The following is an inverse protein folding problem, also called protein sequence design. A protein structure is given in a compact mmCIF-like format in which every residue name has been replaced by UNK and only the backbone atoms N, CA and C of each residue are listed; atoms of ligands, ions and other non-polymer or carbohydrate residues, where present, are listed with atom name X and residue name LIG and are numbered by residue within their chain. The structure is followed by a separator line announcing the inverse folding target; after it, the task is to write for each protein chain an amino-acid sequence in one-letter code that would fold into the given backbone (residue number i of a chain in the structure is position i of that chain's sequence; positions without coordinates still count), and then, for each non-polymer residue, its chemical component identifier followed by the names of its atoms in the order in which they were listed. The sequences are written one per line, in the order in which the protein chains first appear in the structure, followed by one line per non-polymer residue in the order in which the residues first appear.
data_IF_936311487167
#
_entry.id   IF_936311487167
#
_cell.length_a   1.000
_cell.length_b   1.000
_cell.length_c   1.000
_cell.angle_alpha   90.00
_cell.angle_beta   90.00
_cell.angle_gamma   90.00
#
_symmetry.space_group_name_H-M   'P 1'
#
loop_
_entity.id
_entity.type
_entity.pdbx_description
1 polymer ?
#
# COMPACT_ATOMS: atom_id res chain seq x y z
N UNK A 1 6.90 -12.14 -20.46
CA UNK A 1 6.45 -10.57 -20.49
C UNK A 1 6.53 -10.39 -19.23
N UNK A 2 7.52 -8.70 -18.99
CA UNK A 2 7.51 -7.90 -17.68
C UNK A 2 5.72 -6.79 -17.56
N UNK A 3 5.32 -7.10 -16.86
CA UNK A 3 4.56 -6.23 -16.34
C UNK A 3 4.77 -5.74 -15.55
N UNK A 4 4.15 -4.11 -16.23
CA UNK A 4 4.62 -2.99 -15.09
C UNK A 4 3.78 -2.52 -14.33
N UNK A 5 3.62 -3.01 -13.01
CA UNK A 5 2.94 -2.78 -11.81
C UNK A 5 2.47 -1.27 -11.56
N UNK A 6 1.49 -0.73 -11.82
CA UNK A 6 1.37 0.99 -11.46
C UNK A 6 1.53 0.50 -9.91
N UNK A 7 2.34 1.72 -9.53
CA UNK A 7 2.00 2.05 -7.86
C UNK A 7 0.45 3.14 -7.81
N UNK A 8 0.16 2.58 -6.49
CA UNK A 8 -0.72 3.33 -6.25
C UNK A 8 -0.03 3.68 -4.52
N UNK A 9 0.00 5.10 -4.38
CA UNK A 9 0.12 5.70 -3.28
C UNK A 9 -0.88 6.03 -2.16
N UNK A 10 -1.05 5.35 -1.26
CA UNK A 10 -1.87 5.88 0.10
C UNK A 10 -1.12 6.47 0.85
N UNK A 11 -1.91 7.55 1.06
CA UNK A 11 -1.21 8.79 2.34
C UNK A 11 -2.30 8.40 2.87
N UNK A 12 -1.92 7.86 4.40
CA UNK A 12 -2.50 8.24 5.74
C UNK A 12 -1.88 8.88 6.73
N UNK A 13 -2.53 9.69 7.08
CA UNK A 13 -2.08 10.95 8.14
C UNK A 13 -2.79 10.44 9.45
N UNK A 14 -1.69 10.19 10.23
CA UNK A 14 -1.80 9.45 11.68
C UNK A 14 -1.90 10.38 12.44
N UNK A 15 -2.59 11.43 13.18
CA UNK A 15 -1.76 12.22 14.34
C UNK A 15 -2.05 11.79 15.76
N UNK A 16 -0.86 11.39 16.34
CA UNK A 16 -0.41 10.69 17.82
C UNK A 16 -0.28 12.18 18.49
N UNK A 17 -1.43 12.64 19.86
CA UNK A 17 -1.16 13.73 20.70
C UNK A 17 -0.55 12.55 22.15
N UNK A 18 0.61 13.12 22.98
CA UNK A 18 1.21 12.40 23.93
C UNK A 18 1.32 13.16 24.74
N UNK A 19 0.34 13.30 26.06
CA UNK A 19 0.51 14.08 27.39
C UNK A 19 1.40 13.35 28.23
N UNK A 20 2.30 13.70 28.55
CA UNK A 20 3.31 13.34 29.97
C UNK A 20 3.18 14.13 31.00
N UNK A 21 2.54 13.32 31.97
CA UNK A 21 2.16 13.88 33.15
C UNK A 21 3.40 13.86 34.17
N UNK A 22 3.56 15.04 34.65
CA UNK A 22 4.76 15.24 35.60
C UNK A 22 4.99 14.08 37.33
N UNK A 23 5.73 13.44 37.51
CA UNK A 23 6.09 13.25 39.12
C UNK A 23 6.47 13.65 40.22
N UNK A 24 5.75 13.79 41.54
CA UNK A 24 6.26 14.02 42.40
C UNK A 24 6.80 13.67 43.01
N UNK A 25 8.20 14.02 44.08
CA UNK A 25 8.40 13.89 44.97
C UNK A 25 9.03 14.39 45.81
N UNK A 26 8.80 14.28 47.19
CA UNK A 26 8.51 15.39 48.67
C UNK A 26 10.13 15.51 49.46
N UNK A 27 10.41 16.65 49.97
CA UNK A 27 11.25 16.63 51.04
C UNK A 27 11.58 18.36 51.56
N UNK A 28 11.03 17.68 53.21
CA UNK A 28 10.66 19.07 53.99
C UNK A 28 11.84 19.94 54.05
N UNK A 29 11.59 21.03 54.93
CA UNK A 29 12.05 21.75 55.73
C UNK A 29 11.18 23.40 55.73
N UNK A 30 11.66 23.65 57.42
CA UNK A 30 10.49 24.44 58.15
C UNK A 30 10.10 25.81 57.37
N UNK A 31 9.98 26.80 57.86
CA UNK A 31 9.00 27.97 57.47
C UNK A 31 9.86 28.81 58.43
N UNK A 32 10.50 30.19 57.59
CA UNK A 32 11.02 31.13 58.29
C UNK A 32 10.14 32.53 57.34
N UNK A 33 9.13 33.28 58.22
CA UNK A 33 8.60 34.29 57.67
C UNK A 33 9.29 35.27 57.95
N UNK A 34 10.06 36.45 57.45
CA UNK A 34 10.02 37.93 57.31
C UNK A 34 9.88 38.34 56.06
N UNK A 35 9.38 39.66 56.36
CA UNK A 35 8.99 40.64 55.14
C UNK A 35 9.98 41.01 54.59
N UNK A 36 10.61 40.97 52.71
CA UNK A 36 11.25 41.74 52.50
C UNK A 36 10.60 42.27 51.47
N UNK A 37 10.49 43.93 51.14
CA UNK A 37 10.66 44.96 50.54
C UNK A 37 11.11 44.60 49.04
N UNK A 38 10.24 44.67 48.37
CA UNK A 38 10.40 44.61 46.74
C UNK A 38 11.97 45.23 46.45
N UNK A 39 12.95 44.26 45.76
CA UNK A 39 14.06 44.78 45.28
C UNK A 39 14.41 46.05 44.30
N UNK A 40 14.94 47.42 44.20
CA UNK A 40 15.04 48.26 43.69
C UNK A 40 15.50 47.64 42.25
N UNK A 41 15.12 48.06 40.83
CA UNK A 41 15.62 47.88 39.45
C UNK A 41 16.79 48.44 39.19
N UNK A 42 17.85 48.85 40.18
CA UNK A 42 19.21 48.89 40.19
C UNK A 42 19.81 48.66 41.13
N UNK A 43 21.07 47.27 40.55
CA UNK A 43 22.20 46.92 41.26
C UNK A 43 23.25 47.93 41.17
N UNK A 44 23.89 48.68 42.33
CA UNK A 44 24.94 49.13 42.75
C UNK A 44 25.99 48.19 42.46
N UNK A 45 26.93 47.95 41.60
CA UNK A 45 28.26 47.98 41.13
C UNK A 45 28.91 48.89 40.67
N UNK A 46 30.15 49.24 41.43
CA UNK A 46 30.87 50.61 41.23
C UNK A 46 30.29 51.69 40.85
N UNK A 47 29.35 52.37 41.37
CA UNK A 47 29.12 53.61 41.18
C UNK A 47 28.13 54.17 40.29
N UNK A 48 27.92 52.78 39.32
CA UNK A 48 26.78 53.46 38.20
C UNK A 48 25.89 52.60 38.33
N UNK A 49 24.77 53.08 38.09
CA UNK A 49 23.33 52.23 37.98
C UNK A 49 23.24 51.89 36.23
N UNK A 50 24.06 50.95 36.47
CA UNK A 50 23.39 49.54 35.18
C UNK A 50 21.97 49.52 35.04
N UNK A 51 21.44 49.98 33.72
CA UNK A 51 19.69 49.01 34.11
C UNK A 51 20.12 47.69 34.30
N UNK A 52 19.34 47.46 34.87
CA UNK A 52 18.80 45.91 35.12
C UNK A 52 18.26 45.33 33.82
N UNK A 53 19.70 44.64 33.08
CA UNK A 53 19.03 44.32 32.08
C UNK A 53 17.72 43.69 31.89
N UNK A 54 16.60 43.63 31.24
CA UNK A 54 15.65 42.80 31.33
C UNK A 54 15.79 41.60 30.70
N UNK A 55 15.19 40.77 31.36
CA UNK A 55 15.37 39.27 31.13
C UNK A 55 15.00 39.45 29.26
N UNK A 56 16.13 38.85 28.71
CA UNK A 56 16.43 39.08 27.48
C UNK A 56 15.40 37.46 26.72
N UNK A 57 14.87 37.77 26.40
CA UNK A 57 14.05 36.50 25.62
C UNK A 57 14.54 35.86 25.05
N UNK A 58 15.20 34.21 25.77
CA UNK A 58 16.29 33.40 24.97
C UNK A 58 15.27 33.10 24.11
N UNK A 59 16.18 32.57 22.75
CA UNK A 59 15.09 31.92 21.41
C UNK A 59 16.81 31.04 20.79
N UNK A 60 16.17 29.64 20.80
CA UNK A 60 16.78 28.36 20.46
C UNK A 60 16.09 27.93 19.59
N UNK A 61 16.93 27.38 18.18
CA UNK A 61 16.32 26.36 17.56
C UNK A 61 17.61 25.47 17.10
N UNK A 62 17.04 24.47 16.81
CA UNK A 62 17.90 23.02 17.07
C UNK A 62 17.10 22.64 15.54
N UNK A 63 18.65 21.38 15.26
CA UNK A 63 17.68 20.40 13.97
C UNK A 63 18.74 19.36 14.65
N UNK A 64 17.93 17.88 15.07
CA UNK A 64 18.18 16.77 15.19
C UNK A 64 17.99 16.16 14.27
N UNK A 65 19.49 15.37 13.93
CA UNK A 65 18.98 13.71 13.50
C UNK A 65 18.21 12.46 14.07
N UNK A 66 17.35 11.53 13.56
CA UNK A 66 16.27 10.70 14.58
C UNK A 66 16.16 9.81 13.63
N UNK A 67 17.00 8.99 14.36
CA UNK A 67 16.73 7.22 13.88
C UNK A 67 15.92 6.63 14.80
N UNK A 68 15.16 6.20 13.83
CA UNK A 68 13.84 5.12 14.35
C UNK A 68 13.78 3.87 13.77
N UNK A 69 13.37 3.36 14.83
CA UNK A 69 13.69 1.27 14.97
C UNK A 69 12.34 0.68 15.30
N UNK A 70 11.98 -0.52 15.09
CA UNK A 70 10.64 -1.32 15.41
C UNK A 70 9.88 -0.51 14.64
N UNK A 71 9.92 0.03 13.13
CA UNK A 71 8.77 0.14 12.58
C UNK A 71 8.48 -0.81 11.57
N UNK A 72 6.94 -1.52 11.85
CA UNK A 72 6.61 -2.28 10.72
C UNK A 72 5.60 -2.00 10.28
N UNK A 73 5.17 -2.95 8.87
CA UNK A 73 3.88 -2.96 7.95
C UNK A 73 3.43 -3.76 8.14
N UNK A 74 1.57 -4.07 8.39
CA UNK A 74 0.94 -5.29 8.02
C UNK A 74 0.05 -4.72 6.80
N UNK A 75 0.46 -5.74 5.50
CA UNK A 75 -0.42 -6.22 4.50
C UNK A 75 -1.24 -6.77 4.45
N UNK A 76 -2.75 -6.44 4.52
CA UNK A 76 -3.93 -7.10 4.59
C UNK A 76 -4.25 -6.92 3.34
N UNK A 77 -5.51 -7.71 2.92
CA UNK A 77 -6.27 -7.65 1.74
C UNK A 77 -5.75 -7.67 0.45
N UNK A 78 -4.05 -8.40 0.65
CA UNK A 78 -3.35 -8.42 -0.78
C UNK A 78 -4.66 -9.45 -1.68
N UNK A 79 -5.22 -8.46 -2.65
CA UNK A 79 -5.61 -9.14 -3.89
C UNK A 79 -5.04 -9.88 -4.63
N UNK A 80 -5.62 -10.81 -5.42
CA UNK A 80 -4.54 -11.07 -6.36
C UNK A 80 -4.28 -10.50 -8.00
N UNK A 81 -3.67 -9.77 -8.85
CA UNK A 81 -3.95 -9.02 -9.88
C UNK A 81 -4.68 -9.40 -11.20
N UNK A 82 -5.41 -11.00 -10.84
CA UNK A 82 -6.30 -11.14 -11.79
C UNK A 82 -7.41 -10.90 -11.14
N UNK A 83 -7.75 -9.75 -11.49
CA UNK A 83 -9.02 -8.74 -11.39
C UNK A 83 -10.75 -9.00 -11.66
N UNK A 84 -10.19 -9.74 -12.75
CA UNK A 84 -11.49 -10.03 -13.90
C UNK A 84 -11.32 -11.73 -13.83
N UNK A 85 -12.22 -12.17 -13.09
CA UNK A 85 -13.13 -13.40 -12.97
C UNK A 85 -13.38 -13.45 -14.43
N UNK A 86 -13.18 -14.57 -15.31
CA UNK A 86 -13.94 -14.99 -16.36
C UNK A 86 -15.38 -14.78 -16.72
N UNK A 87 -15.85 -14.09 -15.81
CA UNK A 87 -17.27 -13.84 -15.95
C UNK A 87 -18.05 -15.07 -15.40
N UNK A 88 -19.57 -15.06 -15.23
CA UNK A 88 -20.27 -16.34 -14.83
C UNK A 88 -19.92 -17.50 -16.09
N UNK A 89 -20.12 -18.64 -15.47
CA UNK A 89 -20.31 -19.70 -16.48
C UNK A 89 -21.04 -19.89 -17.56
N UNK A 90 -22.14 -18.76 -17.66
CA UNK A 90 -22.96 -18.77 -18.36
C UNK A 90 -23.27 -17.58 -19.12
N UNK A 91 -23.72 -17.32 -20.48
CA UNK A 91 -23.71 -15.81 -21.21
C UNK A 91 -22.78 -15.55 -22.10
N UNK A 92 -23.35 -14.60 -22.63
CA UNK A 92 -22.54 -13.72 -23.74
C UNK A 92 -21.71 -12.75 -22.77
N UNK A 93 -20.24 -12.96 -22.56
CA UNK A 93 -19.67 -12.09 -21.77
C UNK A 93 -18.04 -12.18 -21.78
N UNK A 94 -17.28 -11.09 -22.06
CA UNK A 94 -15.59 -11.15 -22.27
C UNK A 94 -15.28 -12.31 -21.26
N UNK A 95 -14.30 -13.03 -21.47
CA UNK A 95 -13.52 -14.06 -20.65
C UNK A 95 -12.09 -14.10 -20.74
N UNK A 96 -11.26 -13.51 -20.09
CA UNK A 96 -9.96 -13.53 -19.88
C UNK A 96 -9.48 -14.41 -18.79
N UNK A 97 -8.64 -15.14 -19.31
CA UNK A 97 -7.83 -16.42 -18.70
C UNK A 97 -6.45 -15.99 -18.39
N UNK A 98 -5.94 -16.54 -17.49
CA UNK A 98 -4.13 -16.49 -17.17
C UNK A 98 -3.53 -16.66 -18.25
N UNK A 99 -4.02 -17.77 -19.22
CA UNK A 99 -3.18 -18.48 -20.36
C UNK A 99 -4.30 -17.92 -21.60
N UNK A 100 -4.81 -17.07 -21.69
CA UNK A 100 -5.45 -16.98 -22.44
C UNK A 100 -6.58 -16.21 -22.98
N UNK A 101 -7.83 -15.77 -23.57
CA UNK A 101 -8.95 -15.03 -23.70
C UNK A 101 -9.78 -15.77 -24.85
N UNK A 102 -11.34 -15.45 -24.21
CA UNK A 102 -12.44 -15.51 -25.26
C UNK A 102 -13.33 -14.60 -25.20
N UNK A 103 -13.70 -13.63 -26.03
CA UNK A 103 -13.66 -12.05 -26.00
C UNK A 103 -15.10 -11.88 -27.05
N UNK A 104 -15.91 -11.24 -26.59
CA UNK A 104 -16.75 -10.79 -28.04
C UNK A 104 -16.85 -10.17 -28.95
N UNK A 105 -17.06 -9.71 -29.80
CA UNK A 105 -16.70 -9.52 -31.36
C UNK A 105 -17.33 -7.77 -31.14
N UNK A 106 -16.08 -7.20 -31.17
CA UNK A 106 -16.38 -5.85 -30.88
C UNK A 106 -16.35 -4.92 -32.74
N UNK A 107 -16.31 -5.45 -33.48
CA UNK A 107 -16.31 -4.84 -34.97
C UNK A 107 -17.32 -5.87 -35.96
N UNK A 108 -18.00 -5.22 -36.77
CA UNK A 108 -18.26 -5.48 -37.64
C UNK A 108 -19.97 -5.92 -37.67
N UNK A 109 -20.86 -6.92 -38.59
CA UNK A 109 -22.29 -7.35 -38.09
C UNK A 109 -22.57 -8.14 -37.52
N UNK A 110 -20.82 -9.12 -37.11
CA UNK A 110 -20.95 -9.89 -35.50
C UNK A 110 -20.49 -8.67 -34.27
N UNK A 111 -20.98 -7.82 -34.19
CA UNK A 111 -20.61 -6.78 -32.82
C UNK A 111 -21.19 -7.65 -31.74
N UNK A 112 -20.97 -7.46 -30.60
CA UNK A 112 -21.45 -8.29 -29.46
C UNK A 112 -21.76 -10.24 -29.51
N UNK A 113 -21.33 -10.62 -31.04
CA UNK A 113 -21.27 -12.19 -30.75
C UNK A 113 -23.32 -12.54 -30.99
N UNK A 114 -24.04 -11.64 -31.74
CA UNK A 114 -25.44 -12.30 -31.37
C UNK A 114 -25.53 -13.66 -31.55
N UNK A 115 -25.03 -14.25 -31.87
CA UNK A 115 -25.05 -15.90 -32.99
C UNK A 115 -24.55 -17.03 -31.55
N UNK A 116 -23.71 -16.39 -30.70
CA UNK A 116 -22.96 -17.01 -29.59
C UNK A 116 -21.57 -17.42 -29.62
N UNK A 117 -21.05 -17.10 -30.99
CA UNK A 117 -19.77 -17.40 -31.49
C UNK A 117 -19.03 -16.07 -31.82
N UNK A 118 -18.03 -16.55 -31.29
CA UNK A 118 -16.36 -15.70 -31.95
C UNK A 118 -15.41 -16.13 -32.53
N UNK A 119 -14.97 -15.70 -32.95
CA UNK A 119 -13.38 -15.46 -33.79
C UNK A 119 -12.35 -14.60 -32.59
N UNK A 120 -12.50 -13.98 -31.68
CA UNK A 120 -12.22 -13.16 -30.70
C UNK A 120 -11.99 -14.00 -29.84
N UNK A 121 -10.32 -14.70 -29.78
CA UNK A 121 -10.05 -15.46 -28.82
C UNK A 121 -8.59 -15.94 -29.03
N UNK A 122 -8.14 -16.28 -28.25
CA UNK A 122 -6.66 -17.15 -27.99
C UNK A 122 -6.09 -17.93 -27.05
N UNK A 123 -5.17 -18.59 -27.18
CA UNK A 123 -4.43 -19.29 -26.09
C UNK A 123 -3.26 -19.27 -25.92
N UNK A 124 -2.51 -19.60 -24.81
CA UNK A 124 -0.68 -19.54 -24.83
C UNK A 124 -0.05 -20.52 -25.44
N UNK A 125 -0.27 -21.75 -25.10
CA UNK A 125 0.25 -22.82 -24.86
C UNK A 125 -0.53 -24.07 -25.61
N UNK A 126 0.06 -24.70 -26.64
CA UNK A 126 -0.53 -25.70 -27.24
C UNK A 126 -0.66 -27.12 -26.16
N UNK A 127 -0.70 -27.25 -25.33
CA UNK A 127 -0.98 -28.08 -24.22
C UNK A 127 -2.31 -27.99 -23.71
N UNK A 128 -3.38 -26.79 -23.86
CA UNK A 128 -4.67 -26.47 -24.09
C UNK A 128 -5.58 -26.82 -24.70
N UNK A 129 -5.00 -27.43 -25.74
CA UNK A 129 -5.54 -27.83 -26.42
C UNK A 129 -5.30 -29.44 -26.31
N UNK A 130 -7.13 -30.16 -26.08
CA UNK A 130 -6.70 -31.66 -25.62
C UNK A 130 -7.66 -32.37 -26.42
N UNK A 131 -7.51 -33.38 -27.78
CA UNK A 131 -8.43 -33.74 -28.61
C UNK A 131 -9.28 -32.77 -29.39
N UNK A 132 -10.26 -32.66 -28.75
CA UNK A 132 -11.49 -31.47 -29.93
C UNK A 132 -11.59 -30.27 -28.36
N UNK A 133 -11.31 -30.34 -27.61
CA UNK A 133 -11.29 -29.90 -26.47
C UNK A 133 -10.27 -28.59 -26.15
N UNK A 134 -10.67 -26.92 -26.04
CA UNK A 134 -9.81 -25.61 -25.42
C UNK A 134 -10.13 -25.87 -23.96
N UNK A 135 -8.60 -25.74 -22.97
CA UNK A 135 -9.06 -26.14 -21.37
C UNK A 135 -8.41 -24.33 -21.60
N UNK A 136 -8.96 -23.49 -21.09
CA UNK A 136 -8.81 -22.02 -20.35
C UNK A 136 -8.88 -22.22 -18.94
N UNK A 137 -7.91 -21.57 -18.40
CA UNK A 137 -7.80 -21.35 -16.35
C UNK A 137 -7.61 -20.29 -16.65
N UNK A 138 -7.79 -20.28 -14.86
CA UNK A 138 -8.04 -18.78 -13.98
C UNK A 138 -7.59 -19.07 -12.99
N UNK A 139 -6.72 -18.83 -12.40
CA UNK A 139 -6.48 -18.79 -11.04
C UNK A 139 -7.07 -18.00 -9.85
N UNK A 140 -8.31 -17.85 -9.02
CA UNK A 140 -8.66 -16.68 -8.21
C UNK A 140 -8.44 -17.19 -6.77
N UNK A 141 -8.43 -16.30 -5.81
CA UNK A 141 -8.22 -16.60 -4.53
C UNK A 141 -9.91 -16.20 -3.68
N UNK A 142 -10.29 -17.05 -2.71
CA UNK A 142 -11.41 -16.46 -2.11
C UNK A 142 -11.39 -15.51 -1.14
N UNK A 143 -9.73 -15.50 -0.60
CA UNK A 143 -9.45 -15.16 0.70
C UNK A 143 -8.79 -13.97 0.55
N UNK A 144 -8.50 -13.48 1.83
CA UNK A 144 -8.08 -11.78 2.54
C UNK A 144 -6.64 -12.87 2.98
N UNK A 145 -5.42 -12.79 1.61
CA UNK A 145 -4.08 -13.09 2.14
C UNK A 145 -3.63 -11.74 3.16
N UNK A 146 -3.52 -12.08 3.98
CA UNK A 146 -2.40 -10.72 5.22
C UNK A 146 -0.67 -11.33 5.09
N UNK A 147 0.38 -10.64 4.30
CA UNK A 147 1.53 -10.46 4.87
C UNK A 147 1.89 -9.51 6.44
N UNK A 148 2.35 -10.19 7.08
CA UNK A 148 3.56 -9.53 8.04
C UNK A 148 4.05 -8.45 7.09
N UNK A 149 4.95 -7.49 7.31
CA UNK A 149 6.06 -7.37 6.25
C UNK A 149 7.28 -7.58 7.54
N UNK A 150 8.10 -8.14 6.73
CA UNK A 150 9.41 -7.98 7.89
C UNK A 150 9.89 -6.53 8.33
N UNK A 151 10.30 -7.23 9.64
CA UNK A 151 11.24 -5.97 10.31
C UNK A 151 12.17 -5.68 9.12
N UNK A 152 12.34 -4.25 8.89
CA UNK A 152 13.38 -3.45 8.48
C UNK A 152 14.22 -3.57 10.03
N UNK A 153 15.37 -4.72 9.69
CA UNK A 153 16.37 -4.11 10.96
C UNK A 153 17.23 -2.87 10.44
N UNK A 154 17.26 -2.10 9.35
CA UNK A 154 17.79 -0.97 9.07
C UNK A 154 16.55 0.41 9.69
N UNK A 155 17.20 0.95 10.27
CA UNK A 155 16.84 2.35 10.97
C UNK A 155 15.88 3.38 9.85
N UNK A 156 15.25 3.75 10.34
CA UNK A 156 14.18 4.74 9.64
C UNK A 156 14.97 6.08 9.76
N UNK A 157 15.51 7.17 8.99
CA UNK A 157 16.29 8.04 8.86
C UNK A 157 15.35 9.70 8.47
N UNK A 158 14.98 9.64 10.13
CA UNK A 158 14.08 11.22 10.69
C UNK A 158 15.14 12.85 10.90
N UNK A 159 14.30 13.63 10.98
CA UNK A 159 14.82 15.09 10.79
C UNK A 159 13.53 15.76 11.92
N UNK A 160 14.26 16.74 13.11
CA UNK A 160 13.48 16.77 13.59
C UNK A 160 14.28 18.73 13.47
N UNK A 161 12.64 19.37 13.53
CA UNK A 161 13.13 20.71 14.13
C UNK A 161 12.61 21.69 15.13
N UNK A 162 13.39 22.20 15.99
CA UNK A 162 12.89 22.42 17.26
C UNK A 162 13.20 23.70 17.55
N UNK A 163 12.01 24.41 18.12
CA UNK A 163 12.14 25.86 18.63
C UNK A 163 12.01 26.20 19.89
N UNK A 164 12.75 26.37 20.53
CA UNK A 164 12.32 26.62 22.48
C UNK A 164 12.36 28.40 22.40
N UNK A 165 11.65 28.93 23.18
CA UNK A 165 11.73 30.54 23.51
C UNK A 165 11.61 30.71 25.55
N UNK A 166 12.63 31.17 26.36
CA UNK A 166 12.83 31.23 27.60
C UNK A 166 11.20 32.53 27.67
N UNK A 167 10.35 32.16 28.46
CA UNK A 167 9.49 33.35 28.93
C UNK A 167 9.96 34.14 30.42
N UNK A 168 10.76 33.57 31.21
CA UNK A 168 11.44 34.86 32.18
C UNK A 168 11.64 33.56 33.33
N UNK A 169 12.14 34.11 34.58
CA UNK A 169 11.86 33.54 35.60
C UNK A 169 10.85 33.66 36.53
N UNK A 170 11.13 32.36 37.00
CA UNK A 170 9.43 32.23 38.01
C UNK A 170 10.66 32.20 39.68
N UNK A 171 10.51 32.81 40.23
CA UNK A 171 11.67 32.86 41.62
C UNK A 171 13.16 32.55 40.95
N UNK A 172 13.73 31.69 41.48
CA UNK A 172 14.88 30.60 41.19
C UNK A 172 14.54 30.24 40.17
N UNK A 173 13.71 29.54 39.16
CA UNK A 173 13.47 28.82 38.46
C UNK A 173 13.14 29.85 37.08
N UNK A 174 13.40 28.61 35.89
CA UNK A 174 13.51 29.53 34.62
C UNK A 174 12.11 28.29 33.69
N UNK A 175 11.25 29.46 33.21
CA UNK A 175 10.21 28.29 32.55
C UNK A 175 9.86 29.05 30.72
N UNK A 176 9.95 28.26 29.89
CA UNK A 176 10.08 28.40 28.15
C UNK A 176 8.79 28.12 27.42
N UNK A 177 8.66 27.61 26.58
CA UNK A 177 7.93 26.91 25.81
C UNK A 177 9.08 26.35 24.64
N UNK A 178 9.09 24.81 24.41
CA UNK A 178 9.69 24.55 23.21
C UNK A 178 8.03 23.64 22.19
N UNK A 179 8.62 24.09 21.14
CA UNK A 179 7.62 23.39 20.02
C UNK A 179 8.54 22.48 19.06
N UNK A 180 8.36 21.60 18.47
CA UNK A 180 9.39 20.74 17.35
C UNK A 180 7.99 19.96 16.57
N UNK A 181 8.78 20.00 15.17
CA UNK A 181 8.12 18.90 14.09
C UNK A 181 9.61 18.20 13.59
N UNK A 182 8.90 17.24 13.53
CA UNK A 182 10.11 16.04 13.02
C UNK A 182 9.04 15.64 11.43
N UNK A 183 10.41 15.27 10.91
CA UNK A 183 9.80 14.68 9.34
C UNK A 183 10.64 13.21 9.44
N UNK A 184 9.83 11.51 9.02
CA UNK A 184 10.24 10.29 8.67
C UNK A 184 9.52 10.07 7.89
N UNK A 185 10.42 10.03 6.58
CA UNK A 185 10.16 9.22 5.23
C UNK A 185 10.49 7.64 5.49
N UNK A 186 9.49 6.39 5.65
CA UNK A 186 9.11 5.30 5.82
C UNK A 186 9.36 4.46 4.49
N UNK A 187 10.13 3.33 4.34
CA UNK A 187 10.02 2.82 3.15
C UNK A 187 10.13 1.32 3.54
N UNK A 188 9.07 0.15 3.58
CA UNK A 188 9.00 -0.81 3.83
C UNK A 188 8.22 -1.91 2.66
N UNK A 189 9.62 -2.85 2.74
CA UNK A 189 9.45 -3.80 1.34
C UNK A 189 9.16 -5.06 2.06
N UNK A 190 8.13 -5.61 1.06
CA UNK A 190 8.05 -7.31 1.83
C UNK A 190 8.14 -8.22 0.40
N UNK A 191 8.82 -8.84 -0.19
CA UNK A 191 8.55 -9.88 -1.08
C UNK A 191 8.73 -11.42 -1.17
N UNK A 192 8.02 -11.71 0.44
CA UNK A 192 8.05 -13.09 0.47
C UNK A 192 7.04 -13.81 0.16
N UNK A 193 7.41 -15.25 -0.69
CA UNK A 193 6.11 -16.04 -0.88
C UNK A 193 5.21 -15.73 0.19
N UNK A 194 4.12 -15.90 -0.16
CA UNK A 194 2.59 -16.14 0.48
C UNK A 194 2.15 -17.56 0.60
N UNK A 195 1.71 -18.11 1.18
CA UNK A 195 0.62 -19.45 1.14
C UNK A 195 -0.93 -19.17 1.17
N UNK A 196 -1.67 -19.63 0.28
CA UNK A 196 -2.96 -19.30 0.44
C UNK A 196 -3.42 -20.70 -0.13
N UNK A 197 -4.84 -20.76 -0.39
CA UNK A 197 -5.88 -21.57 -1.18
C UNK A 197 -6.27 -20.72 -2.15
N UNK A 198 -6.10 -21.40 -3.36
CA UNK A 198 -7.00 -20.73 -4.73
C UNK A 198 -7.93 -21.69 -5.03
N UNK A 199 -8.76 -21.13 -5.84
CA UNK A 199 -9.56 -21.55 -6.64
C UNK A 199 -8.80 -22.12 -8.26
N UNK A 200 -8.81 -22.57 -8.90
CA UNK A 200 -8.67 -22.88 -10.62
C UNK A 200 -9.50 -23.05 -10.86
N UNK A 201 -9.78 -22.03 -11.60
CA UNK A 201 -11.04 -22.09 -12.41
C UNK A 201 -10.79 -22.87 -13.73
N UNK A 202 -11.25 -23.73 -14.63
CA UNK A 202 -11.18 -24.59 -15.85
C UNK A 202 -12.35 -24.34 -16.82
N UNK A 203 -12.35 -23.81 -17.73
CA UNK A 203 -13.34 -23.11 -18.99
C UNK A 203 -12.69 -24.39 -19.96
N UNK A 204 -14.02 -25.55 -20.64
CA UNK A 204 -13.99 -26.13 -21.42
C UNK A 204 -14.81 -25.29 -22.91
N UNK A 205 -13.82 -25.46 -23.65
CA UNK A 205 -14.00 -24.46 -25.09
C UNK A 205 -14.62 -26.15 -26.46
N UNK A 206 -15.83 -26.36 -26.85
CA UNK A 206 -15.43 -27.29 -27.50
C UNK A 206 -14.72 -25.92 -28.96
N UNK A 207 -14.12 -27.19 -29.91
CA UNK A 207 -13.35 -26.73 -31.03
C UNK A 207 -13.26 -27.95 -31.77
N UNK A 208 -14.15 -28.71 -31.78
CA UNK A 208 -14.76 -30.02 -32.91
C UNK A 208 -15.18 -28.87 -34.41
N UNK A 209 -15.83 -27.99 -34.11
CA UNK A 209 -16.76 -27.20 -34.77
C UNK A 209 -16.17 -26.37 -35.40
N UNK A 210 -14.36 -25.98 -35.81
CA UNK A 210 -13.89 -24.90 -36.02
C UNK A 210 -14.53 -24.98 -37.91
N UNK A 211 -16.01 -24.90 -38.20
CA UNK A 211 -16.53 -24.91 -39.72
C UNK A 211 -15.92 -25.77 -40.58
N UNK A 212 -16.94 -26.26 -41.52
CA UNK A 212 -16.07 -26.97 -42.86
C UNK A 212 -14.65 -26.75 -43.59
N UNK A 213 -14.06 -25.47 -43.50
CA UNK A 213 -13.36 -24.97 -44.21
C UNK A 213 -12.08 -25.12 -43.37
N UNK A 214 -11.72 -25.84 -41.91
CA UNK A 214 -11.26 -26.86 -41.65
C UNK A 214 -9.65 -26.64 -41.02
N UNK A 215 -9.39 -25.29 -40.53
CA UNK A 215 -8.11 -24.50 -40.88
C UNK A 215 -7.70 -25.38 -39.38
N UNK A 216 -6.57 -25.44 -39.01
CA UNK A 216 -5.90 -26.02 -37.69
C UNK A 216 -6.04 -24.77 -36.98
N UNK A 217 -6.53 -25.16 -35.13
CA UNK A 217 -6.58 -24.03 -34.39
C UNK A 217 -5.18 -23.13 -34.46
N UNK A 218 -4.92 -21.82 -34.78
CA UNK A 218 -4.23 -20.86 -34.29
C UNK A 218 -3.16 -21.15 -33.63
N UNK A 219 -1.63 -20.91 -34.01
CA UNK A 219 -0.87 -21.14 -33.76
C UNK A 219 -0.23 -20.15 -32.12
N UNK A 220 -0.37 -21.11 -30.87
CA UNK A 220 -0.46 -20.94 -29.50
C UNK A 220 0.74 -19.63 -29.61
N UNK A 221 0.14 -18.05 -28.83
CA UNK A 221 0.04 -17.07 -28.55
C UNK A 221 -0.55 -15.93 -29.64
N UNK A 222 -1.17 -16.35 -31.13
CA UNK A 222 -1.59 -15.96 -31.75
C UNK A 222 -2.92 -15.43 -31.57
N UNK A 223 -3.54 -14.09 -31.65
CA UNK A 223 -4.64 -14.33 -31.40
C UNK A 223 -5.26 -14.49 -32.60
N UNK A 224 -6.83 -15.35 -32.79
CA UNK A 224 -7.74 -15.25 -33.79
C UNK A 224 -8.52 -13.53 -33.59
N UNK A 225 -8.26 -13.07 -35.00
CA UNK A 225 -8.81 -11.86 -34.96
C UNK A 225 -9.98 -11.88 -36.04
N UNK A 226 -11.25 -11.69 -35.67
CA UNK A 226 -12.46 -11.00 -36.37
C UNK A 226 -12.92 -12.25 -36.96
N UNK A 227 -14.28 -12.30 -37.69
CA UNK A 227 -14.78 -13.46 -38.75
C UNK A 227 -14.37 -12.79 -39.89
N UNK A 228 -13.32 -12.96 -40.49
CA UNK A 228 -13.35 -13.28 -42.34
C UNK A 228 -13.38 -14.97 -42.46
N UNK A 229 -14.16 -15.45 -43.79
CA UNK A 229 -14.39 -16.63 -43.55
C UNK A 229 -13.59 -17.94 -43.44
N UNK A 230 -12.60 -17.54 -42.47
CA UNK A 230 -11.03 -18.62 -42.61
C UNK A 230 -11.22 -18.53 -41.04
N UNK A 231 -11.77 -17.58 -39.86
CA UNK A 231 -11.59 -17.74 -39.01
C UNK A 231 -12.13 -18.89 -37.94
N UNK A 232 -11.22 -19.45 -37.10
CA UNK A 232 -11.71 -20.64 -36.18
C UNK A 232 -12.65 -19.70 -35.10
N UNK A 233 -14.41 -20.54 -35.64
CA UNK A 233 -15.11 -19.58 -34.72
C UNK A 233 -15.24 -21.01 -33.28
N UNK A 234 -15.56 -20.19 -32.40
CA UNK A 234 -16.11 -21.19 -31.02
C UNK A 234 -17.19 -20.71 -30.52
N UNK A 235 -17.87 -21.20 -30.10
CA UNK A 235 -18.72 -20.65 -29.00
C UNK A 235 -18.02 -19.77 -27.68
N UNK A 236 -18.94 -18.73 -27.51
CA UNK A 236 -18.30 -17.64 -26.15
C UNK A 236 -19.07 -18.38 -25.10
N UNK A 237 -19.65 -19.19 -24.58
CA UNK A 237 -20.27 -19.95 -23.88
C UNK A 237 -19.17 -21.24 -23.51
N UNK A 238 -18.28 -21.70 -22.48
CA UNK A 238 -17.81 -22.65 -22.39
C UNK A 238 -18.65 -23.95 -22.06
N UNK A 239 -18.57 -24.75 -22.60
CA UNK A 239 -19.06 -26.83 -22.91
C UNK A 239 -18.88 -26.98 -21.04
N UNK A 240 -18.26 -26.43 -20.83
CA UNK A 240 -17.86 -27.00 -19.07
C UNK A 240 -17.72 -26.10 -18.39
N UNK A 241 -17.52 -25.73 -16.73
CA UNK A 241 -16.99 -24.87 -16.44
C UNK A 241 -16.40 -25.98 -14.79
N UNK A 242 -15.25 -26.47 -14.65
CA UNK A 242 -14.42 -26.82 -13.41
C UNK A 242 -14.21 -26.16 -12.31
N UNK A 243 -14.34 -26.30 -11.13
CA UNK A 243 -13.92 -25.24 -10.10
C UNK A 243 -12.98 -26.15 -8.93
N UNK A 244 -11.31 -26.25 -9.35
CA UNK A 244 -10.36 -26.77 -8.78
C UNK A 244 -9.94 -26.36 -7.51
N UNK A 245 -10.41 -26.65 -5.91
CA UNK A 245 -9.44 -26.02 -4.86
C UNK A 245 -8.03 -26.56 -4.84
N UNK A 246 -7.41 -25.38 -5.17
CA UNK A 246 -5.71 -25.69 -4.67
C UNK A 246 -5.39 -25.06 -3.40
N UNK A 247 -4.98 -26.06 -2.71
CA UNK A 247 -4.78 -25.94 -1.41
C UNK A 247 -2.77 -25.69 -1.33
N UNK A 248 -2.76 -24.55 0.05
CA UNK A 248 -1.46 -24.29 0.30
C UNK A 248 -0.81 -24.22 -1.10
N UNK A 249 -1.03 -23.03 -2.22
CA UNK A 249 -0.81 -22.48 -2.93
C UNK A 249 0.18 -21.81 -2.46
N UNK A 250 1.73 -21.36 -3.65
CA UNK A 250 2.61 -20.49 -3.23
C UNK A 250 2.16 -19.08 -3.98
N UNK A 251 2.24 -17.96 -3.48
CA UNK A 251 2.01 -16.93 -4.32
C UNK A 251 3.66 -16.07 -3.96
N UNK A 252 4.05 -15.18 -5.05
CA UNK A 252 5.22 -14.41 -5.42
C UNK A 252 4.73 -13.20 -5.95
N UNK A 253 5.12 -11.88 -4.73
CA UNK A 253 4.73 -10.72 -5.04
C UNK A 253 5.20 -10.10 -4.33
N UNK A 254 5.66 -8.05 -4.47
CA UNK A 254 6.31 -7.69 -4.42
C UNK A 254 5.39 -6.69 -3.52
N UNK A 255 5.31 -6.05 -2.20
CA UNK A 255 4.76 -5.42 -1.57
C UNK A 255 5.49 -4.36 -0.66
N UNK A 256 4.64 -2.93 -1.37
CA UNK A 256 5.79 -1.94 -0.92
C UNK A 256 4.61 -0.91 -0.12
N UNK A 257 5.03 -0.02 1.11
CA UNK A 257 4.66 0.99 1.89
C UNK A 257 5.40 2.30 1.47
N UNK A 258 5.32 3.12 0.80
CA UNK A 258 5.91 4.74 1.10
C UNK A 258 5.30 5.68 1.94
N UNK A 259 5.77 5.64 2.44
CA UNK A 259 4.90 6.81 4.04
C UNK A 259 5.26 7.98 4.36
N UNK A 260 5.27 9.13 4.52
CA UNK A 260 5.76 10.00 5.37
C UNK A 260 5.31 10.17 6.62
N UNK A 261 5.98 10.57 7.82
CA UNK A 261 5.55 10.06 9.09
C UNK A 261 6.04 11.96 9.73
N UNK A 262 4.98 12.77 10.10
CA UNK A 262 5.13 13.92 10.71
C UNK A 262 4.96 13.86 12.17
N UNK A 263 5.80 13.81 12.93
CA UNK A 263 5.47 14.51 14.89
C UNK A 263 5.33 16.07 14.88
N UNK A 264 4.23 16.25 15.90
CA UNK A 264 4.21 17.81 16.16
C UNK A 264 4.18 17.34 18.12
N UNK A 265 5.08 18.12 18.74
CA UNK A 265 5.35 18.59 20.20
C UNK A 265 5.56 19.97 20.49
N UNK A 266 4.68 19.94 21.60
CA UNK A 266 4.71 21.65 21.67
C UNK A 266 4.10 20.66 23.88
N UNK A 267 5.10 21.93 24.39
CA UNK A 267 5.57 21.95 25.71
C UNK A 267 6.15 22.64 26.52
N UNK A 268 6.11 22.83 28.02
CA UNK A 268 6.51 24.43 28.63
C UNK A 268 8.05 23.74 29.20
#
# INVERSE_FOLDING_TARGET
MKHRIKRRKATTVTLAIACSSAGSMPGTAQAQNLDQPAAPLFELREGKLLPKQPPRMRHHVRVSYQPTFNISAEFTNLGFPSSTVPGPGAGLVDRDYDDGFVRLETTGPATGSPDGYTAYWSYENSNQVVGSDLLMRKATSSGTISSSGDIGDDPQHGVELGYAFEVGPVGRLYWGFEAAVSFIPVDIHDARPLTTDLTLITDTFDISNLDPGGGPPPPPGTPSTGRSGTSALILVEPVSRTLTPLTGSTVSGRRTVDANVFDIRIGP
#
